data_IF_124229531402
#
_entry.id   IF_124229531402
#
_cell.length_a   1.000
_cell.length_b   1.000
_cell.length_c   1.000
_cell.angle_alpha   90.00
_cell.angle_beta   90.00
_cell.angle_gamma   90.00
#
_symmetry.space_group_name_H-M   'P 1'
#
loop_
_entity.id
_entity.type
_entity.pdbx_description
1 polymer ?
#
# COMPACT_ATOMS: atom_id res chain seq x y z
N UNK A 1 -12.28 14.16 2.96
CA UNK A 1 -12.52 12.37 2.67
C UNK A 1 -11.92 11.80 3.73
N UNK A 2 -10.51 12.08 3.97
CA UNK A 2 -9.86 11.27 5.03
C UNK A 2 -10.66 11.60 6.50
N UNK A 3 -11.26 12.30 6.99
CA UNK A 3 -11.93 12.82 8.60
C UNK A 3 -13.37 11.76 8.08
N UNK A 4 -14.50 11.39 6.71
CA UNK A 4 -15.93 10.82 6.83
C UNK A 4 -14.86 9.35 6.79
N UNK A 5 -13.91 8.94 6.56
CA UNK A 5 -13.25 7.70 6.44
C UNK A 5 -13.08 6.88 7.80
N UNK A 6 -12.47 7.91 8.55
CA UNK A 6 -12.13 8.18 9.81
C UNK A 6 -13.62 7.46 10.97
N UNK A 7 -14.53 8.60 10.55
CA UNK A 7 -15.92 8.42 11.25
C UNK A 7 -16.44 7.15 10.77
N UNK A 8 -16.01 6.56 9.87
CA UNK A 8 -16.77 5.34 9.50
C UNK A 8 -15.78 4.01 10.04
N UNK A 9 -14.90 4.23 10.88
CA UNK A 9 -14.11 3.21 11.54
C UNK A 9 -12.78 2.83 10.58
N UNK A 10 -12.61 4.02 10.14
CA UNK A 10 -11.11 3.47 9.06
C UNK A 10 -10.12 4.35 9.82
N UNK A 11 -9.05 2.93 10.34
CA UNK A 11 -7.75 3.13 11.10
C UNK A 11 -6.77 4.12 10.57
N UNK A 12 -6.94 4.92 9.99
CA UNK A 12 -5.35 6.35 9.68
C UNK A 12 -4.12 6.13 10.47
N UNK A 13 -3.04 5.79 9.88
CA UNK A 13 -1.78 5.18 10.25
C UNK A 13 -0.96 6.36 9.85
N UNK A 14 0.03 7.55 9.63
CA UNK A 14 1.00 8.50 8.99
C UNK A 14 1.83 8.29 10.21
N UNK A 15 3.20 9.62 9.41
CA UNK A 15 4.69 9.39 9.59
C UNK A 15 4.86 8.01 9.46
N UNK A 16 6.28 7.64 9.96
CA UNK A 16 7.08 6.28 9.72
C UNK A 16 6.20 5.48 9.99
N UNK A 17 5.16 5.51 10.72
CA UNK A 17 4.38 3.98 11.16
C UNK A 17 3.38 3.64 9.50
N UNK A 18 3.22 4.79 8.95
CA UNK A 18 2.48 4.72 7.89
C UNK A 18 3.11 4.99 6.45
N UNK A 19 4.06 4.89 6.54
CA UNK A 19 5.40 4.97 5.03
C UNK A 19 5.95 3.57 4.85
N UNK A 20 4.81 3.26 3.87
CA UNK A 20 5.38 1.62 3.27
C UNK A 20 6.85 1.49 2.77
N UNK A 21 7.88 0.74 2.87
CA UNK A 21 9.08 0.36 2.47
C UNK A 21 9.31 -0.60 1.57
N UNK A 22 8.68 -1.63 2.04
CA UNK A 22 8.31 -3.07 0.72
C UNK A 22 7.36 -3.48 1.38
N UNK A 23 6.79 -4.42 0.08
CA UNK A 23 5.73 -5.39 0.15
C UNK A 23 6.42 -6.17 0.62
N UNK A 24 5.42 -7.61 1.36
CA UNK A 24 5.89 -9.06 1.85
C UNK A 24 5.26 -9.79 1.43
N UNK A 25 6.07 -10.79 0.78
CA UNK A 25 5.59 -11.88 -0.18
C UNK A 25 6.32 -13.23 0.83
N UNK A 26 5.68 -14.55 0.48
CA UNK A 26 6.09 -15.36 1.05
C UNK A 26 6.91 -16.16 0.06
N UNK A 27 7.72 -17.57 0.68
CA UNK A 27 8.42 -18.51 -0.40
C UNK A 27 7.82 -18.64 -1.67
N UNK A 28 6.24 -18.89 -1.92
CA UNK A 28 5.70 -19.61 -2.57
C UNK A 28 5.03 -17.81 -3.52
N UNK A 29 5.46 -16.97 -3.54
CA UNK A 29 5.30 -15.32 -4.07
C UNK A 29 3.69 -15.08 -3.78
N UNK A 30 2.80 -15.64 -2.51
CA UNK A 30 1.84 -15.14 -2.19
C UNK A 30 2.15 -14.02 -1.21
N UNK A 31 1.44 -12.97 -1.48
CA UNK A 31 1.29 -11.45 -0.76
C UNK A 31 0.92 -11.78 0.91
N UNK A 32 1.76 -11.67 1.86
CA UNK A 32 1.14 -11.34 3.21
C UNK A 32 1.21 -10.01 3.84
N UNK A 33 1.63 -8.66 3.19
CA UNK A 33 1.61 -7.48 3.58
C UNK A 33 2.53 -6.60 3.41
N UNK A 34 2.56 -5.72 4.24
CA UNK A 34 3.60 -4.72 4.10
C UNK A 34 4.01 -4.53 5.12
N UNK A 35 5.56 -3.99 5.35
CA UNK A 35 6.72 -3.25 6.25
C UNK A 35 6.78 -1.69 5.98
N UNK A 36 6.34 -1.06 7.16
CA UNK A 36 6.79 0.50 6.86
C UNK A 36 8.56 0.53 7.34
N UNK A 37 8.65 1.93 7.06
CA UNK A 37 10.00 2.62 7.63
C UNK A 37 10.44 2.51 8.66
N UNK A 38 9.72 2.74 9.88
CA UNK A 38 9.98 1.69 11.30
C UNK A 38 9.86 0.87 11.28
N UNK A 39 10.03 -0.56 10.48
CA UNK A 39 10.11 -1.96 10.89
C UNK A 39 8.89 -2.34 11.46
N UNK A 40 7.91 -1.84 11.40
CA UNK A 40 6.28 -2.25 11.55
C UNK A 40 5.88 -2.97 10.07
N UNK A 41 5.34 -4.35 10.47
CA UNK A 41 4.63 -5.34 9.82
C UNK A 41 3.06 -4.92 9.74
N UNK A 42 2.59 -4.99 8.36
CA UNK A 42 0.97 -4.31 8.40
C UNK A 42 0.48 -5.79 7.77
N UNK A 43 0.08 -6.90 8.32
CA UNK A 43 -0.46 -7.94 7.36
C UNK A 43 -2.01 -7.52 6.89
N UNK A 44 -2.16 -8.11 5.65
CA UNK A 44 -3.82 -8.27 5.14
C UNK A 44 -3.76 -8.76 3.94
N UNK A 45 -5.42 -9.44 3.79
CA UNK A 45 -5.44 -10.60 2.72
C UNK A 45 -5.08 -9.44 1.19
N UNK A 46 -5.91 -8.70 1.56
CA UNK A 46 -5.22 -7.56 0.22
C UNK A 46 -4.87 -6.13 0.63
N UNK A 47 -4.31 -5.39 -0.42
CA UNK A 47 -3.28 -4.57 -0.36
C UNK A 47 -3.61 -3.69 -1.72
N UNK A 48 -4.53 -2.38 -1.49
CA UNK A 48 -4.54 -1.40 -2.53
C UNK A 48 -3.45 -0.20 -2.39
N UNK A 49 -2.82 0.00 -3.80
CA UNK A 49 -1.21 0.70 -3.87
C UNK A 49 -2.00 2.01 -4.66
N UNK A 50 -2.13 3.21 -3.40
CA UNK A 50 -2.43 4.24 -4.22
C UNK A 50 -1.58 5.46 -4.07
N UNK A 51 -0.20 4.96 -4.18
CA UNK A 51 0.91 5.82 -3.51
C UNK A 51 1.36 6.70 -4.64
N UNK A 52 0.58 6.52 -5.53
CA UNK A 52 0.90 7.72 -6.88
C UNK A 52 2.44 7.82 -7.53
N UNK A 53 3.22 8.82 -7.69
CA UNK A 53 4.30 7.91 -8.66
C UNK A 53 5.36 7.50 -7.53
N UNK A 54 4.92 7.77 -6.34
CA UNK A 54 6.18 6.23 -5.13
C UNK A 54 5.65 4.95 -5.43
N UNK A 55 4.76 4.85 -6.42
CA UNK A 55 4.15 3.09 -6.58
C UNK A 55 5.29 2.22 -7.30
N UNK A 56 5.77 3.16 -8.07
CA UNK A 56 7.24 2.27 -9.04
C UNK A 56 8.15 2.07 -8.29
N UNK A 57 8.18 2.75 -6.66
CA UNK A 57 9.38 2.14 -5.46
C UNK A 57 8.81 0.38 -4.77
N UNK A 58 7.60 0.72 -4.83
CA UNK A 58 7.35 -0.27 -4.15
C UNK A 58 6.86 -2.05 -5.18
N UNK A 59 6.70 -1.68 -6.58
CA UNK A 59 6.31 -2.85 -7.16
C UNK A 59 7.76 -2.39 -8.49
N UNK A 60 7.82 -3.69 -9.02
CA UNK A 60 8.64 -3.51 -10.27
C UNK A 60 7.42 -3.63 -11.17
N UNK A 61 7.67 -2.40 -11.90
CA UNK A 61 6.32 -1.87 -13.42
C UNK A 61 7.14 -2.91 -14.20
N UNK A 62 6.57 -3.71 -14.27
CA UNK A 62 6.41 -5.19 -15.39
C UNK A 62 5.48 -4.45 -16.51
N UNK A 63 5.88 -4.65 -17.54
CA UNK A 63 5.37 -4.43 -18.74
C UNK A 63 3.33 -5.01 -18.95
N UNK A 64 2.56 -4.31 -18.22
CA UNK A 64 0.95 -4.75 -17.99
C UNK A 64 0.77 -3.89 -16.96
N UNK A 65 1.43 -2.90 -15.66
CA UNK A 65 0.51 -2.24 -15.03
C UNK A 65 -0.36 -1.03 -15.72
N UNK A 66 -1.54 -1.29 -15.69
CA UNK A 66 -2.64 -0.66 -16.27
C UNK A 66 -3.02 0.73 -15.30
N UNK A 67 -2.27 1.87 -15.18
CA UNK A 67 -2.11 3.05 -14.83
C UNK A 67 -3.65 3.43 -15.26
N UNK A 68 -4.85 3.15 -14.65
CA UNK A 68 -6.13 3.67 -15.03
C UNK A 68 -6.52 4.59 -14.00
N UNK A 69 -6.22 6.27 -14.48
CA UNK A 69 -7.26 7.37 -14.34
C UNK A 69 -8.48 7.21 -14.67
N UNK A 70 -9.29 7.32 -14.06
CA UNK A 70 -11.07 7.33 -13.84
C UNK A 70 -10.98 9.00 -14.45
N UNK A 71 -10.98 9.13 -15.45
CA UNK A 71 -11.62 10.67 -15.53
C UNK A 71 -12.94 10.59 -15.85
N UNK A 72 -13.80 11.69 -14.99
CA UNK A 72 -15.08 11.79 -14.67
C UNK A 72 -15.46 12.45 -16.07
#
# INVERSE_FOLDING_TARGET
MANAARANGVRYICGDDGHVKKLIYDNKGTFMGVISVNGRVHQAGIVILASGSNTATLVEAKEGVAAQTMVT
#
